data_IF_980913446706
#
_entry.id   IF_980913446706
#
_cell.length_a   1.000
_cell.length_b   1.000
_cell.length_c   1.000
_cell.angle_alpha   90.00
_cell.angle_beta   90.00
_cell.angle_gamma   90.00
#
_symmetry.space_group_name_H-M   'P 1'
#
loop_
_entity.id
_entity.type
_entity.pdbx_description
1 polymer ?
#
# COMPACT_ATOMS: atom_id res chain seq x y z
N UNK A 1 -37.34 -30.59 23.63
CA UNK A 1 -36.83 -29.20 22.93
C UNK A 1 -35.19 -28.97 22.37
N UNK A 2 -34.39 -29.45 22.85
CA UNK A 2 -33.23 -28.92 22.08
C UNK A 2 -32.68 -29.46 21.26
N UNK A 3 -33.35 -31.11 21.01
CA UNK A 3 -33.00 -32.33 19.80
C UNK A 3 -33.94 -32.18 19.13
N UNK A 4 -35.09 -31.09 18.59
CA UNK A 4 -35.94 -31.01 18.04
C UNK A 4 -35.62 -29.81 16.94
N UNK A 5 -34.53 -28.85 17.33
CA UNK A 5 -33.94 -27.87 16.82
C UNK A 5 -32.66 -28.46 15.96
N UNK A 6 -32.11 -29.43 16.28
CA UNK A 6 -30.79 -30.19 15.71
C UNK A 6 -31.81 -31.14 14.04
N UNK A 7 -32.46 -31.62 14.32
CA UNK A 7 -33.14 -32.39 13.44
C UNK A 7 -33.76 -31.70 12.88
N UNK A 8 -34.36 -30.30 12.95
CA UNK A 8 -34.88 -29.31 11.89
C UNK A 8 -33.75 -28.47 11.53
N UNK A 9 -32.99 -28.59 11.31
CA UNK A 9 -31.78 -27.82 11.13
C UNK A 9 -31.79 -28.26 9.28
N UNK A 10 -32.22 -27.73 8.28
CA UNK A 10 -32.37 -28.08 7.27
C UNK A 10 -30.67 -27.75 6.73
N UNK A 11 -30.53 -28.77 5.70
CA UNK A 11 -28.85 -28.35 5.22
C UNK A 11 -28.75 -27.75 4.22
N UNK A 12 -28.05 -26.57 4.19
CA UNK A 12 -27.55 -25.15 3.22
C UNK A 12 -28.07 -25.68 2.06
N UNK A 13 -28.84 -25.23 1.53
CA UNK A 13 -28.51 -25.62 -0.56
C UNK A 13 -27.28 -24.74 -0.77
N UNK A 14 -26.75 -25.81 -2.01
CA UNK A 14 -25.40 -25.90 -3.11
C UNK A 14 -24.99 -23.87 -3.09
N UNK A 15 -26.42 -23.40 -3.54
CA UNK A 15 -26.54 -21.90 -3.89
C UNK A 15 -26.21 -21.33 -2.63
N UNK A 16 -26.74 -21.49 -1.20
CA UNK A 16 -26.44 -20.78 0.29
C UNK A 16 -25.21 -21.23 0.62
N UNK A 17 -24.47 -22.13 0.40
CA UNK A 17 -23.07 -22.69 0.48
C UNK A 17 -21.95 -21.68 -0.14
N UNK A 18 -22.03 -21.50 -1.77
CA UNK A 18 -21.29 -20.50 -2.26
C UNK A 18 -21.63 -19.36 -2.47
N UNK A 19 -22.55 -18.34 -1.81
CA UNK A 19 -22.74 -17.26 -1.04
C UNK A 19 -22.36 -16.65 -0.12
N UNK A 20 -21.95 -17.82 1.01
CA UNK A 20 -21.82 -17.70 2.15
C UNK A 20 -20.23 -18.12 2.09
N UNK A 21 -19.54 -18.80 1.18
CA UNK A 21 -18.15 -19.22 0.85
C UNK A 21 -17.46 -17.63 0.13
N UNK A 22 -18.60 -16.99 -0.69
CA UNK A 22 -18.21 -16.20 -1.43
C UNK A 22 -17.63 -14.42 -0.48
N UNK A 23 -18.80 -14.25 0.53
CA UNK A 23 -18.51 -13.22 1.84
C UNK A 23 -17.59 -13.56 2.81
N UNK A 24 -17.40 -14.96 2.98
CA UNK A 24 -16.45 -15.39 3.72
C UNK A 24 -14.92 -14.85 3.10
N UNK A 25 -14.96 -15.57 2.04
CA UNK A 25 -13.84 -14.87 0.82
C UNK A 25 -13.47 -13.32 0.81
N UNK A 26 -14.27 -12.61 0.64
CA UNK A 26 -14.70 -11.25 1.21
C UNK A 26 -13.98 -10.67 2.03
N UNK A 27 -14.33 -10.89 3.50
CA UNK A 27 -13.67 -10.43 4.50
C UNK A 27 -12.89 -10.75 4.56
N UNK A 28 -12.27 -12.24 4.59
CA UNK A 28 -11.10 -12.30 4.89
C UNK A 28 -9.86 -11.96 3.81
N UNK A 29 -10.18 -11.39 2.27
CA UNK A 29 -9.73 -10.63 1.73
C UNK A 29 -9.56 -8.92 2.23
N UNK A 30 -10.88 -8.50 2.44
CA UNK A 30 -10.30 -7.46 3.08
C UNK A 30 -9.22 -7.61 4.62
N UNK A 31 -9.90 -8.48 5.64
CA UNK A 31 -8.63 -8.51 6.30
C UNK A 31 -7.43 -8.49 6.37
N UNK A 32 -6.88 -9.35 5.00
CA UNK A 32 -5.74 -9.77 4.69
C UNK A 32 -5.14 -8.20 4.46
N UNK A 33 -5.47 -7.52 3.39
CA UNK A 33 -5.55 -5.82 2.85
C UNK A 33 -5.06 -5.21 3.86
N UNK A 34 -5.94 -5.36 5.13
CA UNK A 34 -5.88 -4.05 6.65
C UNK A 34 -4.71 -4.95 7.04
N UNK A 35 -4.21 -5.68 7.07
CA UNK A 35 -3.00 -6.70 7.81
C UNK A 35 -2.05 -6.37 7.11
N UNK A 36 -2.23 -6.69 5.94
CA UNK A 36 -0.87 -5.78 4.96
C UNK A 36 -0.65 -4.62 5.16
N UNK A 37 -1.47 -3.30 5.27
CA UNK A 37 -1.29 -1.95 5.47
C UNK A 37 -0.77 -1.68 6.42
N UNK A 38 -1.51 -2.63 7.73
CA UNK A 38 -1.00 -2.12 8.92
C UNK A 38 0.72 -2.77 9.25
N UNK A 39 0.99 -3.80 8.60
CA UNK A 39 2.36 -4.56 8.76
C UNK A 39 3.39 -3.85 7.44
N UNK A 40 3.50 -3.19 6.73
CA UNK A 40 3.53 -2.60 5.79
C UNK A 40 4.39 -0.67 6.65
N UNK A 41 3.14 -0.50 7.18
CA UNK A 41 3.24 0.51 7.83
C UNK A 41 4.42 0.93 9.06
N UNK A 42 4.26 -0.50 9.80
CA UNK A 42 5.23 -1.13 10.89
C UNK A 42 6.47 -1.10 10.51
N UNK A 43 6.82 -1.81 9.31
CA UNK A 43 8.20 -2.07 8.81
C UNK A 43 8.55 -0.55 8.60
N UNK A 44 8.20 0.74 7.53
CA UNK A 44 8.96 1.70 7.36
C UNK A 44 9.19 2.54 8.97
N UNK A 45 7.92 1.94 9.89
CA UNK A 45 8.52 3.21 11.34
C UNK A 45 10.26 2.20 11.67
N UNK A 46 10.04 1.03 11.61
CA UNK A 46 10.89 0.18 12.14
C UNK A 46 12.31 0.31 11.23
N UNK A 47 12.17 0.72 10.46
CA UNK A 47 13.54 0.98 9.34
C UNK A 47 13.59 2.20 9.25
N UNK A 48 12.72 3.24 9.51
CA UNK A 48 12.79 4.51 10.17
C UNK A 48 14.35 4.40 11.14
N UNK A 49 13.43 4.48 12.26
CA UNK A 49 14.26 3.95 14.04
C UNK A 49 15.65 3.47 13.95
N UNK A 50 15.66 2.12 13.30
CA UNK A 50 16.66 1.57 12.71
C UNK A 50 18.14 2.89 11.92
N UNK A 51 17.60 2.73 10.57
CA UNK A 51 18.08 4.28 10.50
C UNK A 51 18.73 5.10 11.39
N UNK A 52 17.72 6.10 12.32
CA UNK A 52 18.28 6.82 13.11
C UNK A 52 19.34 6.31 14.20
N UNK A 53 19.02 5.08 14.74
CA UNK A 53 19.99 4.71 15.20
C UNK A 53 21.52 4.53 14.67
N UNK A 54 21.53 4.19 13.59
CA UNK A 54 22.87 4.16 12.64
C UNK A 54 23.29 5.89 12.37
N UNK A 55 22.79 6.76 11.92
CA UNK A 55 23.19 7.92 11.44
C UNK A 55 23.23 9.15 12.13
N UNK A 56 22.20 8.99 13.75
CA UNK A 56 22.22 9.90 14.70
C UNK A 56 22.16 11.55 13.99
N UNK A 57 21.46 11.59 12.87
CA UNK A 57 20.63 12.80 12.33
C UNK A 57 19.24 13.23 12.16
N UNK A 58 19.04 14.04 12.72
CA UNK A 58 17.87 14.31 13.03
C UNK A 58 16.82 14.86 11.68
N UNK A 59 17.48 15.51 10.90
CA UNK A 59 16.91 16.17 10.08
C UNK A 59 16.25 15.41 8.95
N UNK A 60 16.92 13.47 8.42
CA UNK A 60 16.88 12.89 8.21
C UNK A 60 15.42 11.87 8.20
N UNK A 61 15.73 11.79 9.67
CA UNK A 61 14.63 11.25 10.75
C UNK A 61 13.22 12.33 10.49
N UNK A 62 13.44 13.38 10.71
CA UNK A 62 11.80 14.01 10.51
C UNK A 62 11.38 14.01 9.34
N UNK A 63 12.53 14.30 8.29
CA UNK A 63 11.72 14.08 7.16
C UNK A 63 10.76 12.98 6.89
N UNK A 64 11.42 11.78 6.97
CA UNK A 64 10.93 10.38 6.76
C UNK A 64 9.72 10.22 7.60
N UNK A 65 10.15 10.47 8.79
CA UNK A 65 9.29 10.16 9.97
C UNK A 65 7.43 10.94 9.24
N UNK A 66 7.68 12.54 8.81
CA UNK A 66 6.54 13.05 8.28
C UNK A 66 5.85 12.60 6.75
N UNK A 67 6.49 11.87 6.25
CA UNK A 67 6.48 11.28 5.17
C UNK A 67 5.47 10.07 5.38
N UNK A 68 5.98 9.12 6.41
CA UNK A 68 5.36 8.05 6.94
C UNK A 68 4.16 8.35 7.91
N UNK A 69 4.36 9.34 8.73
CA UNK A 69 3.29 9.78 8.93
C UNK A 69 1.91 10.06 7.77
N UNK A 70 2.12 10.75 6.67
CA UNK A 70 1.50 11.74 5.67
C UNK A 70 0.86 10.45 4.70
N UNK A 71 1.55 9.36 4.56
CA UNK A 71 1.30 8.37 3.57
C UNK A 71 0.57 7.76 4.78
N UNK A 72 0.44 7.20 5.90
CA UNK A 72 -0.54 6.69 7.16
C UNK A 72 -1.67 7.45 7.49
N UNK A 73 -1.65 8.58 7.35
CA UNK A 73 -2.87 8.93 7.44
C UNK A 73 -4.18 8.89 6.32
N UNK A 74 -5.08 7.90 7.26
CA UNK A 74 -6.00 7.22 6.25
C UNK A 74 -7.34 8.25 6.01
N UNK A 75 -6.43 8.87 5.05
CA UNK A 75 -7.88 9.88 4.11
C UNK A 75 -9.48 8.84 4.41
N UNK A 76 -10.05 9.45 5.19
CA UNK A 76 -10.80 8.15 5.84
C UNK A 76 -11.43 8.36 4.35
N UNK A 77 -12.00 7.14 4.18
CA UNK A 77 -13.15 6.87 3.01
C UNK A 77 -14.48 7.64 3.00
N UNK A 78 -14.76 8.71 3.90
CA UNK A 78 -15.58 9.74 4.08
C UNK A 78 -15.24 11.18 3.13
N UNK A 79 -13.32 11.36 3.15
CA UNK A 79 -12.96 12.85 2.25
C UNK A 79 -12.97 12.20 1.01
N UNK A 80 -12.26 10.91 0.64
CA UNK A 80 -12.16 10.39 -0.85
C UNK A 80 -13.50 10.30 -1.47
N UNK A 81 -14.65 10.09 -0.83
CA UNK A 81 -15.93 10.07 -1.39
C UNK A 81 -16.33 11.30 -1.65
N UNK A 82 -15.66 12.31 -1.41
CA UNK A 82 -16.33 13.83 -1.21
C UNK A 82 -15.00 14.81 -2.48
N UNK A 83 -14.15 13.91 -2.67
CA UNK A 83 -13.18 14.61 -3.18
C UNK A 83 -13.01 14.60 -5.06
N UNK A 84 -13.28 15.11 -5.72
CA UNK A 84 -13.19 14.93 -6.80
C UNK A 84 -11.95 14.34 -7.46
N UNK A 85 -11.93 13.15 -8.63
CA UNK A 85 -11.59 12.25 -8.73
C UNK A 85 -10.21 13.45 -9.44
N UNK A 86 -9.86 14.54 -9.78
CA UNK A 86 -8.73 15.73 -9.98
C UNK A 86 -8.02 15.91 -8.93
N UNK A 87 -8.63 16.01 -7.80
CA UNK A 87 -8.20 16.15 -6.27
C UNK A 87 -7.52 14.81 -5.77
N UNK A 88 -7.83 13.98 -5.98
CA UNK A 88 -7.31 12.59 -5.82
C UNK A 88 -5.94 12.70 -6.34
N UNK A 89 -6.34 12.28 -7.94
CA UNK A 89 -4.89 12.22 -8.37
C UNK A 89 -3.88 13.39 -8.29
N UNK A 90 -3.90 14.95 -7.59
CA UNK A 90 -2.94 15.55 -7.09
C UNK A 90 -2.36 15.28 -5.85
N UNK A 91 -3.21 14.86 -4.76
CA UNK A 91 -2.79 14.28 -3.54
C UNK A 91 -2.15 13.31 -3.84
N UNK A 92 -2.12 12.26 -4.56
CA UNK A 92 -1.80 10.97 -4.80
C UNK A 92 -0.08 11.52 -5.21
N UNK A 93 0.14 12.52 -6.62
CA UNK A 93 1.33 12.89 -7.20
C UNK A 93 2.27 13.91 -5.83
N UNK A 94 1.23 14.21 -4.61
CA UNK A 94 2.10 15.15 -3.49
C UNK A 94 2.52 14.19 -2.67
N UNK A 95 2.01 13.09 -2.67
CA UNK A 95 2.62 12.23 -1.71
C UNK A 95 3.46 11.34 -2.02
N UNK A 96 3.52 10.90 -3.59
CA UNK A 96 4.47 10.64 -4.22
C UNK A 96 5.90 11.32 -4.53
N UNK A 97 5.79 12.76 -4.77
CA UNK A 97 6.50 13.51 -4.81
C UNK A 97 7.54 13.55 -3.65
N UNK A 98 6.48 13.70 -2.45
CA UNK A 98 6.88 14.11 -0.97
C UNK A 98 7.55 12.40 -0.50
N UNK A 99 7.27 11.58 -1.00
CA UNK A 99 8.71 10.10 -0.60
C UNK A 99 9.91 10.09 -1.98
N UNK A 100 9.76 10.51 -2.61
CA UNK A 100 10.49 11.10 -3.75
C UNK A 100 11.99 11.89 -3.49
N UNK A 101 11.38 13.40 -2.43
CA UNK A 101 11.88 14.20 -1.98
C UNK A 101 12.88 13.86 -0.95
N UNK A 102 11.89 13.68 0.27
CA UNK A 102 12.38 12.82 1.41
C UNK A 102 13.89 11.73 0.86
N UNK A 103 13.54 10.74 0.41
CA UNK A 103 14.78 9.77 -0.20
C UNK A 103 15.46 10.53 -1.05
N UNK A 104 15.70 11.55 -1.93
CA UNK A 104 16.46 12.07 -2.45
C UNK A 104 17.51 13.19 -1.39
N UNK A 105 16.93 13.75 -0.66
CA UNK A 105 17.34 14.30 0.41
C UNK A 105 18.20 13.63 1.64
N UNK A 106 17.84 12.43 1.86
CA UNK A 106 18.25 11.14 3.02
C UNK A 106 20.01 10.63 2.11
N UNK A 107 19.77 10.82 1.11
CA UNK A 107 20.70 10.00 -0.09
C UNK A 107 21.49 11.23 -0.26
N UNK A 108 21.56 12.04 -0.83
CA UNK A 108 22.25 13.55 -1.00
C UNK A 108 22.66 14.28 0.63
N UNK A 109 22.56 14.25 1.77
CA UNK A 109 23.03 13.78 2.95
C UNK A 109 23.84 12.94 3.05
N UNK A 110 23.77 11.76 2.97
CA UNK A 110 24.50 10.80 3.19
C UNK A 110 25.74 10.85 2.22
N UNK A 111 25.72 11.21 0.90
CA UNK A 111 26.72 11.70 0.15
C UNK A 111 27.40 12.35 0.44
N UNK A 112 27.22 13.62 0.94
CA UNK A 112 27.93 14.86 1.20
C UNK A 112 28.58 15.02 2.82
N UNK A 113 27.43 14.74 3.69
CA UNK A 113 28.39 14.42 4.65
C UNK A 113 28.95 13.28 5.06
N UNK A 114 29.85 13.49 5.62
CA UNK A 114 31.04 12.36 5.77
C UNK A 114 30.01 11.05 7.36
N UNK A 115 30.45 9.92 6.52
CA UNK A 115 29.91 9.01 8.36
C UNK A 115 31.07 9.40 9.59
N UNK A 116 29.81 9.37 10.70
CA UNK A 116 30.50 9.00 11.44
C UNK A 116 31.99 7.95 11.82
N UNK A 117 33.18 8.79 12.14
CA UNK A 117 34.03 7.54 11.79
C UNK A 117 34.99 7.18 13.24
N UNK A 118 34.97 8.47 14.11
CA UNK A 118 35.04 8.05 15.23
C UNK A 118 34.51 8.25 16.72
N UNK A 119 34.16 7.77 17.75
CA UNK A 119 34.03 7.89 19.07
C UNK A 119 34.21 9.16 19.64
N UNK A 120 33.74 9.69 20.39
CA UNK A 120 34.82 11.35 21.03
C UNK A 120 35.54 9.97 22.40
N UNK A 121 35.59 9.03 22.98
CA UNK A 121 35.79 8.00 23.92
C UNK A 121 37.22 7.16 23.27
N UNK A 122 37.07 7.12 21.97
CA UNK A 122 37.99 6.44 21.23
C UNK A 122 37.82 4.93 21.28
N UNK A 123 36.59 4.98 21.97
CA UNK A 123 35.91 2.85 22.23
C UNK A 123 35.64 2.20 20.88
N UNK A 124 34.95 2.93 19.66
CA UNK A 124 34.80 2.74 18.33
C UNK A 124 32.85 2.19 18.56
N UNK A 125 32.78 2.90 19.85
CA UNK A 125 31.34 3.27 20.62
C UNK A 125 30.49 4.17 19.90
N UNK A 126 29.24 4.23 19.12
CA UNK A 126 28.23 5.45 19.36
C UNK A 126 27.66 6.35 20.54
N UNK A 127 28.69 7.10 21.05
CA UNK A 127 28.14 7.84 21.84
C UNK A 127 26.78 8.74 21.26
N UNK A 128 25.62 8.26 21.88
CA UNK A 128 24.56 9.74 22.08
C UNK A 128 24.76 10.54 21.99
N UNK A 129 24.42 11.70 21.15
CA UNK A 129 24.21 12.95 21.03
C UNK A 129 22.79 13.95 22.46
N UNK A 130 21.96 14.56 22.07
CA UNK A 130 21.51 15.16 22.91
C UNK A 130 20.39 14.39 23.58
N UNK A 131 19.70 13.13 23.08
CA UNK A 131 18.44 12.33 22.86
C UNK A 131 18.61 11.18 23.11
N UNK A 132 19.31 10.45 22.72
CA UNK A 132 19.19 9.27 23.31
C UNK A 132 20.96 8.34 23.01
N UNK A 133 21.34 7.53 24.24
CA UNK A 133 22.32 7.41 23.60
C UNK A 133 22.15 5.04 24.44
N UNK A 134 22.28 4.54 23.12
CA UNK A 134 22.42 2.82 23.38
C UNK A 134 23.65 2.29 23.40
N UNK A 135 23.50 1.65 24.75
CA UNK A 135 25.01 1.22 25.04
C UNK A 135 25.31 -0.35 23.99
N UNK A 136 26.26 -0.34 23.52
CA UNK A 136 26.81 -1.11 22.53
C UNK A 136 26.96 -1.06 20.73
N UNK A 137 26.41 0.02 20.58
CA UNK A 137 25.98 0.66 18.98
C UNK A 137 27.22 0.43 18.44
N UNK A 138 27.52 0.00 17.35
CA UNK A 138 29.09 0.39 16.42
C UNK A 138 28.16 1.40 15.66
N UNK A 139 29.60 2.06 15.22
CA UNK A 139 29.56 3.24 14.05
C UNK A 139 29.63 2.64 13.22
N UNK A 140 28.72 2.92 11.96
CA UNK A 140 28.73 2.37 10.64
C UNK A 140 29.78 2.04 10.08
N UNK A 141 29.90 0.79 9.04
CA UNK A 141 31.00 1.04 8.41
C UNK A 141 30.95 1.27 7.29
N UNK A 142 30.41 1.74 6.73
CA UNK A 142 30.75 2.77 5.18
C UNK A 142 29.25 3.25 4.91
N UNK A 143 29.60 4.42 4.10
CA UNK A 143 28.16 5.15 3.41
C UNK A 143 27.47 4.31 2.89
N UNK A 144 27.85 2.85 2.38
CA UNK A 144 27.16 2.08 1.17
C UNK A 144 26.12 1.31 2.29
N UNK A 145 26.41 1.17 3.68
CA UNK A 145 25.29 0.85 4.43
C UNK A 145 24.11 1.93 4.95
N UNK A 146 25.00 3.04 5.03
CA UNK A 146 23.77 3.88 5.02
C UNK A 146 22.76 4.24 3.94
N UNK A 147 23.46 4.01 2.27
CA UNK A 147 22.61 4.44 1.57
C UNK A 147 21.58 3.06 1.19
N UNK A 148 22.02 1.65 1.67
CA UNK A 148 20.86 0.73 1.89
C UNK A 148 19.97 0.74 2.38
N UNK A 149 20.26 1.65 3.39
CA UNK A 149 18.98 1.92 4.38
C UNK A 149 17.85 2.86 3.70
N UNK A 150 18.81 3.70 3.30
CA UNK A 150 17.66 4.95 2.49
C UNK A 150 16.97 4.13 1.19
N UNK A 151 17.41 3.42 0.17
CA UNK A 151 17.18 2.62 -0.66
C UNK A 151 15.79 1.83 -0.13
N UNK A 152 16.14 1.01 1.53
CA UNK A 152 15.32 -0.08 1.61
C UNK A 152 14.08 0.68 2.41
N UNK A 153 14.22 1.89 3.01
CA UNK A 153 13.21 2.38 3.45
C UNK A 153 12.38 3.32 2.36
N UNK A 154 13.04 4.02 1.49
CA UNK A 154 12.20 3.99 0.22
C UNK A 154 11.69 3.68 -0.44
N UNK A 155 11.98 2.04 -0.84
CA UNK A 155 11.02 0.76 -1.57
C UNK A 155 10.12 0.25 -0.73
N UNK A 156 10.35 0.62 0.97
CA UNK A 156 9.06 0.16 2.00
C UNK A 156 8.26 1.77 1.81
N UNK A 157 8.22 2.73 1.67
CA UNK A 157 7.48 3.77 1.87
C UNK A 157 6.62 4.05 0.34
N UNK A 158 7.47 3.53 -0.56
CA UNK A 158 6.64 3.32 -1.84
C UNK A 158 5.68 2.14 -2.19
N UNK A 159 5.74 1.11 -1.41
CA UNK A 159 4.97 -0.12 -1.20
C UNK A 159 3.90 -0.02 -0.71
N UNK A 160 4.15 1.04 0.38
CA UNK A 160 3.46 1.63 1.63
C UNK A 160 2.26 2.36 0.94
N UNK A 161 3.11 3.49 0.19
CA UNK A 161 2.33 4.43 -1.12
C UNK A 161 1.32 3.65 -1.96
N UNK A 162 1.36 2.42 -2.77
CA UNK A 162 0.75 1.89 -3.69
C UNK A 162 -0.52 0.93 -2.92
N UNK A 163 -0.09 0.46 -1.58
CA UNK A 163 -1.20 -0.24 -0.34
C UNK A 163 -1.70 0.60 -0.37
N UNK A 164 -1.76 2.02 0.44
CA UNK A 164 -2.85 3.24 0.80
C UNK A 164 -3.51 3.86 -0.38
N UNK A 165 -3.02 4.17 -1.18
CA UNK A 165 -3.40 5.02 -2.73
C UNK A 165 -3.46 4.06 -3.81
N UNK A 166 -3.47 3.58 -4.06
CA UNK A 166 -3.72 2.88 -5.50
C UNK A 166 -4.15 1.48 -5.33
N UNK A 167 -4.59 0.77 -4.44
CA UNK A 167 -4.89 -0.67 -4.48
C UNK A 167 -6.05 0.17 -3.63
N UNK A 168 -7.63 -0.23 -4.59
CA UNK A 168 -8.78 -0.02 -4.58
C UNK A 168 -9.31 -1.23 -3.39
N UNK A 169 -10.04 -0.40 -2.71
CA UNK A 169 -11.00 -1.73 -1.61
C UNK A 169 -12.02 -2.59 -2.67
N UNK A 170 -12.56 -1.94 -3.61
CA UNK A 170 -13.68 -2.52 -4.11
C UNK A 170 -12.97 -3.47 -5.50
N UNK A 171 -11.54 -2.69 -5.62
CA UNK A 171 -11.10 -3.91 -6.78
C UNK A 171 -10.87 -5.39 -5.85
N UNK A 172 -10.73 -5.19 -4.69
CA UNK A 172 -10.60 -6.91 -4.00
C UNK A 172 -11.34 -7.50 -3.98
N UNK A 173 -12.40 -6.50 -4.15
CA UNK A 173 -14.22 -7.00 -4.07
C UNK A 173 -15.02 -7.52 -5.17
N UNK A 174 -14.20 -6.74 -6.24
CA UNK A 174 -14.68 -7.22 -7.37
C UNK A 174 -13.80 -7.58 -8.90
N UNK A 175 -13.05 -7.55 -8.79
CA UNK A 175 -11.85 -8.40 -9.79
C UNK A 175 -12.45 -8.91 -10.75
N UNK A 176 -13.06 -9.59 -11.03
CA UNK A 176 -13.25 -10.45 -12.47
C UNK A 176 -14.89 -10.75 -12.02
N UNK A 177 -16.25 -9.55 -11.67
CA UNK A 177 -17.74 -10.07 -12.53
C UNK A 177 -17.73 -8.87 -13.20
N UNK A 178 -16.78 -7.33 -13.93
CA UNK A 178 -16.88 -6.83 -14.66
C UNK A 178 -16.43 -7.01 -15.98
N UNK A 179 -14.83 -7.45 -15.94
CA UNK A 179 -13.86 -7.81 -17.06
C UNK A 179 -14.41 -8.87 -18.05
N UNK A 180 -15.75 -9.20 -17.57
CA UNK A 180 -16.52 -10.69 -18.53
C UNK A 180 -17.78 -10.03 -19.53
N UNK A 181 -18.23 -9.44 -19.78
CA UNK A 181 -19.03 -8.68 -20.61
C UNK A 181 -18.77 -8.06 -21.47
N UNK A 182 -17.52 -8.40 -22.33
CA UNK A 182 -17.04 -7.62 -23.37
C UNK A 182 -16.10 -9.23 -24.40
N UNK A 183 -15.71 -10.49 -24.02
CA UNK A 183 -14.87 -11.48 -24.45
C UNK A 183 -16.01 -12.70 -24.14
N UNK A 184 -16.88 -12.69 -25.30
CA UNK A 184 -17.89 -13.59 -25.00
C UNK A 184 -17.14 -15.12 -25.30
N UNK A 185 -16.70 -15.50 -26.19
CA UNK A 185 -15.84 -16.60 -26.73
C UNK A 185 -14.60 -17.12 -26.08
N UNK A 186 -13.76 -16.91 -25.20
CA UNK A 186 -13.10 -17.08 -24.65
C UNK A 186 -12.59 -18.25 -23.13
N UNK A 187 -14.42 -17.84 -22.47
CA UNK A 187 -14.27 -18.06 -20.91
C UNK A 187 -15.35 -19.54 -20.46
N UNK A 188 -15.30 -20.21 -21.36
CA UNK A 188 -16.09 -21.50 -21.05
C UNK A 188 -15.57 -22.24 -20.42
N UNK A 189 -14.40 -21.70 -19.40
CA UNK A 189 -14.01 -23.15 -18.21
C UNK A 189 -13.61 -21.96 -16.91
N UNK A 190 -13.29 -21.02 -17.24
CA UNK A 190 -12.67 -20.98 -15.72
C UNK A 190 -13.30 -19.45 -14.36
N UNK A 191 -14.57 -19.10 -15.11
CA UNK A 191 -15.86 -18.42 -14.22
C UNK A 191 -16.76 -18.80 -13.80
N UNK A 192 -16.96 -19.97 -12.82
CA UNK A 192 -18.19 -20.24 -11.92
C UNK A 192 -17.58 -20.92 -10.80
N UNK A 193 -16.93 -20.78 -9.53
CA UNK A 193 -17.39 -20.89 -8.17
C UNK A 193 -16.34 -20.29 -7.27
N UNK A 194 -16.65 -19.76 -6.38
CA UNK A 194 -15.44 -18.85 -4.86
C UNK A 194 -15.91 -19.95 -3.85
N UNK A 195 -16.65 -21.13 -4.45
CA UNK A 195 -16.68 -21.99 -3.64
C UNK A 195 -15.77 -22.80 -2.91
N UNK A 196 -14.68 -22.48 -3.26
CA UNK A 196 -13.25 -23.59 -3.05
C UNK A 196 -13.00 -24.28 -4.00
N UNK A 197 -12.64 -24.12 -5.41
CA UNK A 197 -12.38 -24.88 -5.92
C UNK A 197 -10.76 -24.98 -5.89
N UNK A 198 -10.05 -24.07 -5.04
CA UNK A 198 -8.60 -24.12 -5.47
C UNK A 198 -8.20 -23.28 -5.88
N UNK A 199 -8.42 -22.23 -6.74
CA UNK A 199 -8.21 -21.07 -7.81
C UNK A 199 -8.23 -19.97 -7.21
N UNK A 200 -7.81 -19.64 -5.89
CA UNK A 200 -8.20 -18.33 -5.47
C UNK A 200 -7.07 -17.56 -6.19
N UNK A 201 -7.35 -16.06 -6.49
CA UNK A 201 -6.37 -15.13 -6.68
C UNK A 201 -6.76 -13.93 -5.40
N UNK A 202 -5.86 -13.76 -4.81
CA UNK A 202 -5.35 -13.06 -3.70
C UNK A 202 -5.55 -11.58 -3.68
N UNK A 203 -4.36 -11.08 -4.37
CA UNK A 203 -3.69 -9.65 -4.55
C UNK A 203 -2.85 -9.54 -5.43
N UNK A 204 -2.91 -9.00 -6.67
CA UNK A 204 -1.30 -8.38 -7.13
C UNK A 204 -1.58 -6.85 -7.24
N UNK A 205 -0.10 -6.37 -6.67
CA UNK A 205 0.15 -5.07 -6.35
C UNK A 205 0.91 -4.83 -7.46
N UNK A 206 1.09 -4.06 -8.83
CA UNK A 206 1.29 -3.77 -9.72
C UNK A 206 2.15 -2.02 -9.28
N UNK A 207 3.61 -2.04 -9.05
CA UNK A 207 4.23 -1.13 -8.45
C UNK A 207 4.31 -0.47 -9.90
N UNK A 208 4.89 -1.00 -10.62
CA UNK A 208 4.56 -0.43 -12.00
C UNK A 208 4.02 0.98 -12.24
N UNK A 209 2.49 -0.18 -12.68
CA UNK A 209 1.10 0.29 -13.09
C UNK A 209 0.55 1.19 -12.03
N UNK A 210 1.14 1.15 -10.37
CA UNK A 210 0.78 2.32 -9.94
C UNK A 210 1.28 3.66 -10.12
N UNK A 211 2.71 3.64 -10.60
CA UNK A 211 3.52 4.83 -10.57
C UNK A 211 2.78 5.72 -12.12
N UNK A 212 2.58 4.24 -13.02
CA UNK A 212 2.10 4.99 -14.50
C UNK A 212 0.83 5.65 -14.17
N UNK A 213 0.00 4.98 -13.54
CA UNK A 213 -1.72 5.85 -12.82
C UNK A 213 -1.69 6.82 -12.39
N UNK A 214 -0.63 7.03 -11.22
CA UNK A 214 -0.34 8.44 -10.72
C UNK A 214 0.81 9.34 -11.87
N UNK A 215 1.46 8.58 -12.60
CA UNK A 215 2.07 9.91 -13.95
C UNK A 215 0.97 10.15 -15.13
N UNK A 216 0.24 9.32 -15.50
CA UNK A 216 -0.38 9.99 -16.47
C UNK A 216 -1.57 10.60 -16.66
N UNK A 217 -2.08 10.81 -15.50
CA UNK A 217 -3.19 11.51 -14.68
C UNK A 217 -4.30 11.07 -15.84
N UNK A 218 -4.36 9.58 -15.90
CA UNK A 218 -5.83 9.61 -16.68
C UNK A 218 -6.71 9.33 -15.51
N UNK A 219 -7.42 10.53 -15.98
CA UNK A 219 -9.01 10.78 -15.38
C UNK A 219 -9.61 9.95 -16.13
N UNK A 220 -10.05 8.80 -15.41
CA UNK A 220 -11.55 8.04 -15.92
C UNK A 220 -12.20 8.95 -15.64
N UNK A 221 -12.75 9.42 -17.28
CA UNK A 221 -13.97 10.44 -17.34
C UNK A 221 -15.04 9.19 -17.33
N UNK A 222 -15.85 9.30 -16.10
CA UNK A 222 -17.37 8.85 -15.96
C UNK A 222 -18.30 9.68 -16.54
N UNK A 223 -18.35 8.64 -18.18
CA UNK A 223 -19.48 8.66 -19.11
C UNK A 223 -20.04 10.09 -19.37
N UNK A 224 -19.16 11.10 -20.25
CA UNK A 224 -20.61 12.08 -20.82
C UNK A 224 -21.37 11.17 -21.44
N UNK A 225 -23.16 11.17 -21.60
CA UNK A 225 -23.43 10.48 -22.68
C UNK A 225 -23.15 11.77 -23.73
N UNK A 226 -23.03 10.30 -24.70
CA UNK A 226 -22.83 10.92 -26.11
C UNK A 226 -24.38 11.43 -26.78
N UNK A 227 -24.18 12.82 -27.08
CA UNK A 227 -25.01 13.46 -27.77
C UNK A 227 -26.10 12.66 -28.72
N UNK A 228 -26.83 11.88 -28.26
CA UNK A 228 -28.22 11.34 -29.40
C UNK A 228 -27.87 11.88 -30.99
N UNK A 229 -26.96 11.09 -31.63
CA UNK A 229 -27.35 11.44 -33.30
C UNK A 229 -28.77 11.09 -33.63
N UNK A 230 -29.17 12.23 -33.77
CA UNK A 230 -30.50 12.52 -34.66
C UNK A 230 -30.66 12.46 -35.38
N UNK A 231 -30.99 10.63 -35.94
CA UNK A 231 -31.78 9.93 -37.00
C UNK A 231 -32.16 11.57 -37.65
N UNK A 232 -31.49 11.69 -38.86
CA UNK A 232 -31.95 12.55 -40.06
C UNK A 232 -32.96 11.33 -40.67
N UNK A 233 -33.90 11.34 -40.51
CA UNK A 233 -34.85 10.40 -41.46
C UNK A 233 -35.40 11.22 -42.10
N UNK A 234 -35.90 11.73 -43.55
CA UNK A 234 -36.60 12.07 -44.80
C UNK A 234 -37.02 13.55 -44.65
#
# INVERSE_FOLDING_TARGET
EMVDTFLSQRYPTVEQTLANNASSLTQQKRLLLANLRALAGSIGYVLIAVAYLRDVSFVPLFLRLMTQMSLGVPTKHLLLRVLSEKEKAEQRMFLLSGVVLGALVSVLSHLIYKPYKTSKMGDLQLHGGFTVQFIGERVPYGRWELFMYDVLIFCCQYVYFCLMWTTDDLEVVQSRAANLSADEDAFNNDILSDGFDGNVFLLSIDLWGCLNQVLTREVSEPGLPQPAEQSASI
#
